data_IF_815402560914
#
_entry.id   IF_815402560914
#
_cell.length_a   1.000
_cell.length_b   1.000
_cell.length_c   1.000
_cell.angle_alpha   90.00
_cell.angle_beta   90.00
_cell.angle_gamma   90.00
#
_symmetry.space_group_name_H-M   'P 1'
#
loop_
_entity.id
_entity.type
_entity.pdbx_description
1 polymer ?
#
# COMPACT_ATOMS: atom_id res chain seq x y z
N UNK A 1 39.73 46.63 -24.14
CA UNK A 1 39.36 47.61 -24.37
C UNK A 1 39.25 47.82 -25.38
N UNK A 2 37.78 48.26 -26.32
CA UNK A 2 37.27 48.31 -27.53
C UNK A 2 37.22 47.53 -28.61
N UNK A 3 36.43 46.16 -28.51
CA UNK A 3 35.72 45.29 -29.53
C UNK A 3 34.79 44.59 -28.88
N UNK A 4 33.57 45.21 -28.07
CA UNK A 4 32.49 44.36 -27.77
C UNK A 4 31.42 45.17 -27.58
N UNK A 5 30.77 46.36 -28.08
CA UNK A 5 30.13 47.63 -28.16
C UNK A 5 29.12 47.72 -29.28
N UNK A 6 29.33 46.71 -30.19
CA UNK A 6 28.77 46.42 -31.16
C UNK A 6 27.25 44.96 -31.51
N UNK A 7 26.96 44.66 -30.76
CA UNK A 7 26.12 43.45 -31.10
C UNK A 7 25.04 43.76 -29.93
N UNK A 8 24.33 44.51 -29.47
CA UNK A 8 22.94 44.89 -28.46
C UNK A 8 22.23 45.98 -29.46
N UNK A 9 22.70 46.42 -30.51
CA UNK A 9 22.06 47.43 -31.00
C UNK A 9 20.92 46.89 -32.14
N UNK A 10 20.57 45.86 -32.37
CA UNK A 10 19.93 44.94 -33.56
C UNK A 10 18.87 44.18 -33.32
N UNK A 11 18.78 44.31 -31.63
CA UNK A 11 17.91 43.71 -31.39
C UNK A 11 16.38 44.03 -31.12
N UNK A 12 16.69 45.23 -30.76
CA UNK A 12 15.86 45.99 -29.97
C UNK A 12 15.11 47.01 -30.96
N UNK A 13 15.42 47.02 -32.00
CA UNK A 13 15.19 47.72 -33.34
C UNK A 13 13.96 46.94 -34.35
N UNK A 14 13.59 45.31 -33.66
CA UNK A 14 12.40 45.09 -34.45
C UNK A 14 11.20 44.55 -33.60
N UNK A 15 11.40 44.83 -32.34
CA UNK A 15 10.32 44.50 -31.76
C UNK A 15 9.09 45.99 -31.61
N UNK A 16 9.93 46.97 -31.96
CA UNK A 16 8.58 48.28 -31.99
C UNK A 16 7.87 48.17 -33.68
N UNK A 17 7.81 47.68 -34.55
CA UNK A 17 7.11 47.48 -35.40
C UNK A 17 6.07 46.81 -35.82
N UNK A 18 5.93 45.51 -34.53
CA UNK A 18 4.55 44.79 -34.95
C UNK A 18 3.51 45.53 -34.40
N UNK A 19 3.56 45.67 -33.20
CA UNK A 19 2.93 46.66 -32.09
C UNK A 19 1.90 47.94 -32.46
N UNK A 20 2.21 47.96 -33.72
CA UNK A 20 1.35 49.29 -34.64
C UNK A 20 0.82 49.19 -35.59
N UNK A 21 -0.26 48.02 -36.10
CA UNK A 21 -1.17 47.49 -36.43
C UNK A 21 -2.41 46.56 -35.91
N UNK A 22 -2.99 47.02 -34.90
CA UNK A 22 -4.02 46.51 -34.45
C UNK A 22 -5.09 47.78 -33.52
N UNK A 23 -4.95 49.15 -33.78
CA UNK A 23 -5.80 49.85 -33.41
C UNK A 23 -6.63 51.07 -34.25
N UNK A 24 -7.14 50.43 -34.87
CA UNK A 24 -8.07 50.86 -35.68
C UNK A 24 -9.42 50.39 -36.74
N UNK A 25 -10.96 50.49 -35.51
CA UNK A 25 -11.71 50.35 -35.93
C UNK A 25 -12.50 50.44 -34.74
N UNK A 26 -13.20 51.39 -34.35
CA UNK A 26 -14.60 51.25 -33.41
C UNK A 26 -15.30 52.08 -34.32
N UNK A 27 -16.47 51.04 -34.82
CA UNK A 27 -17.51 51.69 -35.51
C UNK A 27 -18.83 52.28 -34.00
N UNK A 28 -19.74 53.40 -34.48
CA UNK A 28 -20.89 53.98 -33.88
C UNK A 28 -21.89 53.30 -33.35
N UNK A 29 -22.29 53.34 -31.95
CA UNK A 29 -23.78 53.17 -31.93
C UNK A 29 -24.69 54.30 -31.96
N UNK A 30 -25.69 54.48 -32.76
CA UNK A 30 -26.24 55.60 -32.48
C UNK A 30 -27.41 55.85 -31.19
N UNK A 31 -27.75 57.17 -31.86
CA UNK A 31 -28.61 57.65 -30.58
C UNK A 31 -30.48 56.69 -30.98
N UNK A 32 -31.15 56.63 -30.03
CA UNK A 32 -32.39 56.45 -30.16
C UNK A 32 -32.80 57.42 -28.44
N UNK A 33 -33.82 58.16 -28.91
CA UNK A 33 -34.09 59.43 -28.20
C UNK A 33 -35.39 59.16 -27.52
N UNK A 34 -35.78 59.81 -26.20
CA UNK A 34 -36.83 59.75 -25.57
C UNK A 34 -37.98 58.70 -24.83
N UNK A 35 -37.95 58.22 -23.41
CA UNK A 35 -38.71 59.34 -22.47
C UNK A 35 -39.06 58.82 -21.25
N UNK A 36 -39.49 59.93 -20.32
CA UNK A 36 -39.90 59.65 -18.61
C UNK A 36 -39.16 59.12 -17.70
N UNK A 37 -39.11 59.66 -16.33
CA UNK A 37 -39.90 60.46 -15.63
C UNK A 37 -39.34 60.87 -14.01
N UNK A 38 -38.72 61.57 -13.39
CA UNK A 38 -38.65 61.91 -12.28
C UNK A 38 -37.50 61.57 -11.09
N UNK A 39 -37.38 62.43 -10.08
CA UNK A 39 -37.08 62.16 -8.35
C UNK A 39 -36.14 62.47 -8.07
N UNK A 40 -35.65 63.86 -6.90
CA UNK A 40 -35.28 63.67 -6.09
C UNK A 40 -33.46 64.46 -5.86
N UNK A 41 -33.92 65.50 -5.62
CA UNK A 41 -32.16 66.26 -5.37
C UNK A 41 -32.45 67.26 -4.78
N UNK A 42 -32.30 67.37 -3.26
CA UNK A 42 -31.69 69.09 -2.89
C UNK A 42 -32.51 68.90 -1.33
N UNK A 43 -31.67 68.08 -0.63
CA UNK A 43 -31.53 67.79 0.80
C UNK A 43 -29.70 67.53 1.51
N UNK A 44 -28.43 67.07 0.77
CA UNK A 44 -27.67 66.61 1.69
C UNK A 44 -26.55 67.30 1.82
N UNK A 45 -26.74 68.55 1.62
CA UNK A 45 -25.66 69.78 1.25
C UNK A 45 -25.18 71.16 2.69
N UNK A 46 -26.24 70.52 3.05
CA UNK A 46 -26.06 71.90 4.43
C UNK A 46 -25.49 70.55 5.84
N UNK A 47 -25.62 69.41 5.68
CA UNK A 47 -24.92 68.25 6.59
C UNK A 47 -23.80 67.88 6.14
N UNK A 48 -23.08 68.22 4.65
CA UNK A 48 -21.74 68.38 4.11
C UNK A 48 -21.00 69.58 4.63
N UNK A 49 -21.73 71.01 5.01
CA UNK A 49 -20.61 71.45 5.18
C UNK A 49 -20.80 71.78 6.97
N UNK A 50 -21.86 71.41 7.92
CA UNK A 50 -20.85 71.27 9.46
C UNK A 50 -20.73 69.91 9.73
N UNK A 51 -20.94 68.90 8.77
CA UNK A 51 -19.66 67.67 8.51
C UNK A 51 -18.42 68.35 8.33
N UNK A 52 -17.62 68.67 7.69
CA UNK A 52 -16.61 69.74 7.10
C UNK A 52 -16.09 70.56 8.19
N UNK A 53 -16.89 71.39 8.84
CA UNK A 53 -16.35 72.04 10.29
C UNK A 53 -15.96 71.26 11.38
N UNK A 54 -16.89 70.36 11.33
CA UNK A 54 -16.17 69.28 12.67
C UNK A 54 -14.98 68.56 12.08
N UNK A 55 -14.86 68.63 10.63
CA UNK A 55 -13.54 67.48 10.81
C UNK A 55 -12.42 68.44 10.71
N UNK A 56 -12.57 69.85 10.56
CA UNK A 56 -11.74 71.01 10.77
C UNK A 56 -11.34 71.22 12.24
N UNK A 57 -12.22 71.44 12.66
CA UNK A 57 -11.89 71.43 14.58
C UNK A 57 -11.39 70.09 15.07
N UNK A 58 -12.02 68.72 14.65
CA UNK A 58 -11.47 67.70 14.63
C UNK A 58 -9.48 67.61 14.30
N UNK A 59 -9.25 67.90 13.23
CA UNK A 59 -8.13 67.61 12.71
C UNK A 59 -6.69 68.86 13.50
N UNK A 60 -8.05 70.10 14.15
CA UNK A 60 -7.20 71.10 14.86
C UNK A 60 -6.66 70.92 16.26
N UNK A 61 -7.78 70.16 16.84
CA UNK A 61 -7.34 69.62 17.94
C UNK A 61 -6.58 67.90 18.16
N UNK A 62 -6.50 67.57 17.00
CA UNK A 62 -5.47 66.02 16.30
C UNK A 62 -3.83 67.03 16.47
N UNK A 63 -4.00 68.15 15.52
CA UNK A 63 -2.68 68.63 15.34
C UNK A 63 -2.01 69.42 16.66
N UNK A 64 -3.31 69.92 17.74
CA UNK A 64 -2.82 70.21 19.16
C UNK A 64 -2.62 69.61 20.11
N UNK A 65 -3.14 68.04 19.92
CA UNK A 65 -2.43 66.80 20.80
C UNK A 65 -1.23 66.48 20.19
N UNK A 66 -1.02 66.65 19.33
CA UNK A 66 0.15 66.19 18.86
C UNK A 66 1.68 67.24 18.57
N UNK A 67 1.68 67.46 20.04
CA UNK A 67 2.66 68.46 20.77
C UNK A 67 3.67 67.45 20.92
N UNK A 68 3.59 66.46 21.31
CA UNK A 68 5.03 65.17 21.97
C UNK A 68 5.59 64.64 20.66
N UNK A 69 5.32 64.78 19.42
CA UNK A 69 6.42 64.20 17.87
C UNK A 69 7.07 64.93 17.55
N UNK A 70 6.49 66.35 17.88
CA UNK A 70 7.75 67.57 17.47
C UNK A 70 9.11 67.61 18.32
N UNK A 71 8.70 67.15 19.66
CA UNK A 71 9.63 67.27 20.27
C UNK A 71 11.03 66.25 20.16
N UNK A 72 10.70 65.05 19.97
CA UNK A 72 11.09 63.82 19.32
C UNK A 72 11.72 63.79 18.17
N UNK A 73 11.68 64.73 17.00
CA UNK A 73 12.52 64.60 15.79
C UNK A 73 13.60 65.71 15.65
N UNK A 74 13.36 66.58 16.84
CA UNK A 74 14.13 67.77 17.05
C UNK A 74 15.89 67.38 18.07
N UNK A 75 15.92 66.31 18.43
CA UNK A 75 16.93 66.10 19.34
C UNK A 75 17.37 64.45 18.95
N UNK A 76 17.94 64.02 18.54
CA UNK A 76 18.66 62.66 18.62
C UNK A 76 19.30 62.18 19.84
N UNK A 77 19.58 62.88 20.43
CA UNK A 77 20.02 62.39 22.02
C UNK A 77 19.08 62.18 22.88
N UNK A 78 18.26 62.52 22.59
CA UNK A 78 16.58 63.01 23.74
C UNK A 78 16.31 61.53 23.02
N UNK A 79 16.17 61.15 22.32
CA UNK A 79 15.29 59.78 21.54
C UNK A 79 16.54 58.17 22.02
N UNK A 80 17.77 58.80 22.00
CA UNK A 80 18.42 57.85 22.93
C UNK A 80 18.23 57.39 24.41
N UNK A 81 18.21 58.42 25.02
CA UNK A 81 17.88 58.45 26.72
C UNK A 81 16.16 58.26 26.57
N UNK A 82 15.30 58.76 26.01
CA UNK A 82 13.88 57.61 25.68
C UNK A 82 13.96 56.22 25.54
N UNK A 83 13.94 56.18 24.57
CA UNK A 83 14.82 54.90 24.38
C UNK A 83 15.30 53.68 25.31
N UNK A 84 16.19 54.15 26.16
CA UNK A 84 16.80 53.50 26.80
C UNK A 84 15.87 53.03 28.40
N UNK A 85 14.57 54.26 28.44
CA UNK A 85 13.86 53.63 29.73
C UNK A 85 12.14 54.02 28.96
N UNK A 86 12.26 53.88 27.83
CA UNK A 86 10.69 53.37 27.32
C UNK A 86 10.73 51.80 27.21
N UNK A 87 10.32 51.16 28.45
CA UNK A 87 9.86 50.13 28.74
C UNK A 87 8.56 49.83 28.10
N UNK A 88 8.25 49.67 27.36
CA UNK A 88 7.37 49.89 26.81
C UNK A 88 6.40 48.55 27.43
N UNK A 89 4.86 47.91 27.12
CA UNK A 89 4.06 47.60 27.80
C UNK A 89 4.71 45.83 27.48
N UNK A 90 4.83 45.15 28.35
CA UNK A 90 5.52 43.85 29.01
C UNK A 90 5.49 43.14 27.75
N UNK A 91 4.02 42.70 27.39
CA UNK A 91 3.60 42.13 26.17
C UNK A 91 4.55 42.60 24.56
N UNK A 92 4.83 44.03 24.31
CA UNK A 92 5.66 44.70 23.27
C UNK A 92 7.17 44.25 23.16
N UNK A 93 7.31 43.99 24.49
CA UNK A 93 8.68 43.74 24.67
C UNK A 93 8.99 42.33 24.94
N UNK A 94 8.23 41.18 25.24
CA UNK A 94 8.31 39.42 24.86
C UNK A 94 7.78 39.89 23.32
N UNK A 95 6.92 40.59 22.46
CA UNK A 95 6.98 40.18 20.98
C UNK A 95 8.31 40.62 20.46
N UNK A 96 8.99 41.90 20.94
CA UNK A 96 10.08 42.21 20.29
C UNK A 96 11.40 41.05 20.47
N UNK A 97 11.33 40.32 21.58
CA UNK A 97 12.31 39.66 22.10
C UNK A 97 12.26 38.28 21.43
N UNK A 98 10.72 38.22 21.05
CA UNK A 98 10.29 36.66 20.32
C UNK A 98 10.69 36.94 18.46
N UNK A 99 10.46 37.84 18.13
CA UNK A 99 10.74 38.89 17.19
C UNK A 99 12.36 38.25 16.75
N UNK A 100 13.01 38.73 17.41
CA UNK A 100 14.90 39.08 17.70
C UNK A 100 15.01 37.35 17.79
N UNK A 101 14.68 36.28 18.22
CA UNK A 101 14.89 35.07 18.25
C UNK A 101 14.60 34.72 17.08
N UNK A 102 13.25 34.73 16.23
CA UNK A 102 13.27 34.08 15.08
C UNK A 102 14.21 34.78 13.85
N UNK A 103 14.61 35.55 14.02
CA UNK A 103 15.35 36.45 13.12
C UNK A 103 16.81 35.95 13.07
N UNK A 104 16.78 35.80 13.91
CA UNK A 104 18.73 34.90 14.70
C UNK A 104 18.88 33.32 14.43
N UNK A 105 16.99 32.53 13.85
CA UNK A 105 17.21 31.29 13.13
C UNK A 105 18.10 30.71 11.94
N UNK A 106 18.77 29.76 12.55
CA UNK A 106 19.94 29.78 11.33
C UNK A 106 19.13 29.36 9.92
N UNK A 107 18.07 28.86 9.74
CA UNK A 107 17.14 28.44 8.81
C UNK A 107 16.77 29.45 8.01
N UNK A 108 16.44 31.01 8.61
CA UNK A 108 16.64 32.38 7.66
C UNK A 108 17.91 32.17 7.23
N UNK A 109 18.58 31.83 7.24
CA UNK A 109 20.30 32.06 6.80
C UNK A 109 20.49 31.33 5.43
N UNK A 110 20.31 30.15 5.64
CA UNK A 110 20.35 29.30 4.90
C UNK A 110 19.10 29.04 3.58
N UNK A 111 18.01 29.74 4.25
CA UNK A 111 16.69 28.77 2.99
C UNK A 111 16.08 29.85 2.61
N UNK A 112 16.37 30.13 1.44
CA UNK A 112 15.76 31.63 0.84
C UNK A 112 14.23 31.39 0.81
N UNK A 113 13.66 29.87 1.04
CA UNK A 113 12.00 30.09 1.17
C UNK A 113 11.53 30.39 2.18
N UNK A 114 12.50 30.25 3.42
CA UNK A 114 11.91 30.41 4.76
C UNK A 114 12.15 31.82 5.20
N UNK A 115 13.09 32.30 4.62
CA UNK A 115 13.49 33.97 4.39
C UNK A 115 12.22 34.95 3.67
N UNK A 116 11.97 34.09 2.37
CA UNK A 116 10.88 34.65 2.09
C UNK A 116 9.66 34.75 2.47
N UNK A 117 9.54 33.36 3.46
CA UNK A 117 7.78 33.48 4.10
C UNK A 117 8.20 34.23 5.37
N UNK A 118 9.02 34.55 6.14
CA UNK A 118 9.13 35.34 7.58
C UNK A 118 9.08 36.83 6.93
N UNK A 119 10.04 37.46 6.13
CA UNK A 119 9.94 38.78 5.39
C UNK A 119 8.47 39.04 4.76
N UNK A 120 7.22 37.73 4.34
CA UNK A 120 6.31 38.28 3.83
C UNK A 120 4.89 39.34 4.41
N UNK A 121 4.24 39.69 4.37
CA UNK A 121 3.43 40.62 4.87
C UNK A 121 2.48 38.90 5.31
N UNK A 122 1.87 39.04 6.85
CA UNK A 122 0.90 37.90 7.30
C UNK A 122 -0.10 38.37 6.58
N UNK A 123 -0.99 37.27 6.39
CA UNK A 123 -2.50 37.13 5.44
C UNK A 123 -3.44 38.20 6.45
N UNK A 124 -4.21 38.94 5.70
CA UNK A 124 -4.84 39.85 6.34
C UNK A 124 -6.12 39.18 6.00
N UNK A 125 -6.30 38.42 5.21
CA UNK A 125 -7.88 37.57 4.74
C UNK A 125 -8.10 37.86 3.12
N UNK A 126 -7.41 39.44 3.08
CA UNK A 126 -7.68 39.54 1.56
C UNK A 126 -6.43 39.62 0.97
N UNK A 127 -6.38 38.92 -0.49
CA UNK A 127 -5.24 39.04 -1.31
C UNK A 127 -4.59 40.03 -1.85
N UNK A 128 -3.41 40.94 -2.21
CA UNK A 128 -3.45 41.98 -2.89
C UNK A 128 -3.23 41.95 -4.22
N UNK A 129 -3.97 42.70 -5.30
CA UNK A 129 -3.82 42.61 -6.68
C UNK A 129 -2.47 42.22 -7.21
N UNK A 130 -1.07 42.56 -6.68
CA UNK A 130 -0.30 42.14 -7.11
C UNK A 130 0.46 40.45 -6.99
N UNK A 131 -0.55 40.07 -5.65
CA UNK A 131 -0.07 38.84 -5.68
C UNK A 131 -0.93 38.09 -5.86
N UNK A 132 -2.40 38.20 -6.87
CA UNK A 132 -3.21 37.57 -7.43
C UNK A 132 -2.73 37.67 -8.63
N UNK A 133 -2.62 38.57 -9.41
CA UNK A 133 -1.44 38.82 -10.78
C UNK A 133 -0.61 37.91 -10.72
N UNK A 134 0.13 37.64 -10.15
CA UNK A 134 1.78 36.91 -9.86
C UNK A 134 0.76 35.36 -9.67
N UNK A 135 0.39 35.30 -8.56
CA UNK A 135 -0.97 33.55 -9.04
C UNK A 135 -1.18 33.18 -10.41
N UNK A 136 -1.95 34.18 -10.76
CA UNK A 136 -2.37 34.21 -11.77
C UNK A 136 -1.37 33.13 -13.41
N UNK A 137 0.00 34.50 -13.21
CA UNK A 137 0.97 34.08 -13.74
C UNK A 137 1.72 33.17 -14.13
N UNK A 138 1.98 32.12 -12.05
CA UNK A 138 2.52 31.47 -12.04
C UNK A 138 1.67 30.01 -12.58
N UNK A 139 0.56 30.13 -12.24
CA UNK A 139 -0.62 29.17 -12.73
C UNK A 139 -0.84 28.86 -14.59
N UNK A 140 -0.71 30.23 -14.58
CA UNK A 140 -0.40 30.24 -16.72
C UNK A 140 0.19 29.58 -17.40
N UNK A 141 1.39 29.54 -16.34
CA UNK A 141 2.53 28.67 -16.82
C UNK A 141 2.90 27.56 -16.48
N UNK A 142 2.66 26.43 -17.76
CA UNK A 142 2.93 25.04 -17.14
C UNK A 142 3.94 24.81 -16.26
N UNK A 143 3.56 24.02 -14.95
CA UNK A 143 4.90 23.67 -14.14
C UNK A 143 5.64 22.61 -14.91
N UNK A 144 7.57 23.50 -14.60
CA UNK A 144 8.08 22.44 -15.44
C UNK A 144 8.48 21.04 -15.09
N UNK A 145 7.98 20.02 -15.55
CA UNK A 145 8.16 18.97 -15.46
C UNK A 145 9.52 18.43 -14.40
N UNK A 146 9.76 18.51 -13.25
CA UNK A 146 10.38 17.81 -12.81
C UNK A 146 10.37 16.79 -12.72
N UNK A 147 10.43 15.96 -13.68
CA UNK A 147 10.46 14.37 -13.04
C UNK A 147 11.41 14.09 -14.35
N UNK A 148 13.07 14.27 -13.40
CA UNK A 148 14.07 13.77 -13.94
C UNK A 148 14.11 12.50 -15.40
N UNK A 149 12.62 11.97 -14.94
CA UNK A 149 12.41 10.76 -16.11
C UNK A 149 11.89 11.49 -17.03
N UNK A 150 11.17 12.25 -17.39
CA UNK A 150 10.12 12.68 -18.43
C UNK A 150 10.99 13.88 -19.55
N UNK A 151 12.02 14.38 -19.00
CA UNK A 151 13.26 14.87 -19.60
C UNK A 151 13.46 13.92 -20.83
N UNK A 152 13.50 13.05 -20.61
CA UNK A 152 14.26 11.80 -21.49
C UNK A 152 13.34 11.22 -22.41
N UNK A 153 11.80 11.69 -22.21
CA UNK A 153 10.96 10.84 -22.98
C UNK A 153 9.86 11.92 -24.20
N UNK A 154 11.31 12.88 -24.47
CA UNK A 154 10.43 13.13 -26.08
C UNK A 154 11.60 12.17 -26.82
N UNK A 155 10.18 11.18 -27.66
CA UNK A 155 10.22 9.97 -27.94
C UNK A 155 11.52 10.20 -29.12
N UNK A 156 12.99 10.33 -29.05
CA UNK A 156 14.08 10.40 -30.36
C UNK A 156 13.57 9.21 -30.59
N UNK A 157 13.16 9.73 -32.46
CA UNK A 157 12.93 8.81 -33.45
C UNK A 157 13.72 7.70 -33.08
N UNK A 158 13.78 6.72 -32.63
CA UNK A 158 15.07 5.53 -32.61
C UNK A 158 15.62 5.72 -34.16
N UNK A 159 17.01 5.55 -34.52
CA UNK A 159 17.86 5.71 -35.56
C UNK A 159 17.82 3.92 -35.89
N UNK A 160 18.11 3.70 -37.14
CA UNK A 160 18.07 2.43 -37.56
C UNK A 160 19.52 1.72 -36.80
N UNK A 161 20.61 2.25 -36.75
CA UNK A 161 21.95 1.93 -35.72
C UNK A 161 21.62 1.50 -34.38
N UNK A 162 20.43 2.72 -33.64
CA UNK A 162 20.34 2.50 -32.47
C UNK A 162 19.04 1.10 -32.15
N UNK A 163 18.35 1.19 -33.34
CA UNK A 163 17.43 -0.29 -33.33
C UNK A 163 18.46 -1.36 -33.35
N UNK A 164 19.22 -1.70 -34.52
CA UNK A 164 20.54 -2.41 -34.29
C UNK A 164 21.19 -3.07 -33.23
N UNK A 165 21.79 -2.16 -32.28
CA UNK A 165 22.17 -1.47 -30.91
C UNK A 165 20.93 -2.40 -30.14
N UNK A 166 20.34 -2.03 -30.47
CA UNK A 166 19.15 -2.20 -29.17
C UNK A 166 18.50 -4.15 -29.25
N UNK A 167 18.52 -4.40 -30.80
CA UNK A 167 18.35 -5.62 -31.11
C UNK A 167 19.95 -6.90 -30.47
N UNK A 168 20.90 -5.66 -30.78
CA UNK A 168 22.15 -6.90 -30.92
C UNK A 168 22.12 -7.06 -28.97
N UNK A 169 22.08 -5.71 -28.23
CA UNK A 169 22.07 -6.01 -26.70
C UNK A 169 20.76 -6.71 -26.13
N UNK A 170 19.64 -6.39 -26.84
CA UNK A 170 18.63 -8.14 -26.37
C UNK A 170 19.37 -8.94 -26.57
N UNK A 171 19.81 -9.78 -27.57
CA UNK A 171 19.94 -10.67 -28.19
C UNK A 171 21.30 -10.91 -27.23
N UNK A 172 22.36 -10.02 -26.84
CA UNK A 172 23.00 -10.59 -26.04
C UNK A 172 23.00 -11.01 -24.46
N UNK A 173 21.57 -9.91 -24.05
CA UNK A 173 21.07 -10.07 -22.93
C UNK A 173 19.85 -11.38 -22.29
N UNK A 174 19.49 -12.03 -23.59
CA UNK A 174 18.95 -13.29 -23.93
C UNK A 174 19.94 -14.45 -24.07
N UNK A 175 21.48 -14.27 -24.36
CA UNK A 175 22.52 -15.20 -24.02
C UNK A 175 22.50 -15.25 -23.00
N UNK A 176 23.11 -13.91 -21.83
CA UNK A 176 23.67 -13.71 -20.56
C UNK A 176 22.46 -14.61 -19.67
N UNK A 177 21.37 -13.82 -19.84
CA UNK A 177 20.01 -14.72 -19.10
C UNK A 177 19.53 -16.35 -19.49
N UNK A 178 21.13 -16.95 -20.15
CA UNK A 178 20.90 -18.26 -20.95
C UNK A 178 21.20 -19.02 -19.11
N UNK A 179 21.43 -18.65 -18.44
CA UNK A 179 21.77 -18.91 -16.98
C UNK A 179 20.72 -19.53 -16.36
N UNK A 180 20.25 -20.35 -16.01
CA UNK A 180 18.54 -20.15 -15.22
C UNK A 180 18.12 -19.49 -14.27
N UNK A 181 19.72 -19.40 -13.23
CA UNK A 181 19.59 -18.41 -12.37
C UNK A 181 19.46 -17.14 -12.37
N UNK A 182 19.87 -16.47 -13.77
CA UNK A 182 18.98 -15.08 -13.92
C UNK A 182 17.90 -15.16 -14.49
N UNK A 183 17.30 -16.15 -15.32
CA UNK A 183 16.11 -15.71 -15.55
C UNK A 183 14.98 -16.26 -14.21
N UNK A 184 15.51 -16.53 -13.36
CA UNK A 184 14.44 -16.38 -12.29
C UNK A 184 14.91 -14.65 -11.39
N UNK A 185 16.11 -14.38 -11.49
CA UNK A 185 15.79 -13.24 -10.80
C UNK A 185 14.99 -12.03 -11.54
N UNK A 186 15.32 -11.79 -13.14
CA UNK A 186 14.23 -11.47 -13.65
C UNK A 186 13.00 -11.55 -14.03
N UNK A 187 12.17 -12.84 -13.33
CA UNK A 187 10.78 -13.29 -13.12
C UNK A 187 10.76 -12.29 -12.08
N UNK A 188 11.66 -12.87 -10.75
CA UNK A 188 11.46 -12.21 -9.47
C UNK A 188 11.32 -10.68 -9.81
N UNK A 189 12.35 -9.73 -10.86
CA UNK A 189 12.24 -8.06 -10.46
C UNK A 189 11.04 -7.62 -11.11
N UNK A 190 10.07 -8.58 -12.24
CA UNK A 190 9.05 -8.55 -12.68
C UNK A 190 7.73 -8.56 -11.57
N UNK A 191 8.49 -9.84 -10.98
CA UNK A 191 6.87 -10.04 -9.88
C UNK A 191 7.17 -8.32 -8.35
N UNK A 192 8.12 -7.98 -8.28
CA UNK A 192 8.44 -7.26 -7.40
C UNK A 192 7.83 -5.98 -8.36
N UNK A 193 8.24 -5.18 -9.41
CA UNK A 193 7.71 -4.11 -10.11
C UNK A 193 6.34 -4.22 -10.63
N UNK A 194 5.42 -5.71 -10.34
CA UNK A 194 4.22 -5.47 -10.21
C UNK A 194 3.50 -5.26 -8.79
N UNK A 195 4.05 -5.43 -8.01
CA UNK A 195 3.39 -5.57 -6.55
C UNK A 195 3.69 -4.20 -6.20
N UNK A 196 4.87 -3.52 -6.50
CA UNK A 196 5.77 -1.85 -6.07
C UNK A 196 4.62 -1.03 -6.09
N UNK A 197 4.41 -1.00 -8.13
CA UNK A 197 3.68 -0.30 -8.74
C UNK A 197 2.40 -0.56 -8.80
N UNK A 198 1.57 -1.58 -8.50
CA UNK A 198 -0.02 -2.46 -8.13
C UNK A 198 -0.05 -2.43 -9.60
N UNK A 199 -1.62 -3.09 -9.46
CA UNK A 199 -2.28 -3.00 -10.90
C UNK A 199 -2.54 -1.90 -11.48
N UNK A 200 -2.73 -0.81 -10.60
CA UNK A 200 -3.31 0.58 -11.02
C UNK A 200 -2.13 1.10 -11.69
N UNK A 201 -1.03 1.02 -11.93
CA UNK A 201 0.27 1.82 -12.83
C UNK A 201 -0.15 0.97 -14.66
N UNK A 202 -0.60 -0.31 -14.50
CA UNK A 202 -0.47 -1.04 -15.62
C UNK A 202 -1.56 -0.94 -16.18
N UNK A 203 -3.04 -0.16 -15.52
CA UNK A 203 -4.05 0.00 -16.26
C UNK A 203 -4.22 1.39 -16.82
N UNK A 204 -3.46 2.29 -16.77
CA UNK A 204 -3.35 3.65 -16.98
C UNK A 204 -3.62 3.68 -18.74
N UNK A 205 -3.68 2.61 -19.36
CA UNK A 205 -3.83 2.44 -20.96
C UNK A 205 -5.25 2.73 -20.75
N UNK A 206 -6.72 2.49 -20.14
CA UNK A 206 -8.02 2.22 -20.24
C UNK A 206 -8.79 3.44 -20.26
N UNK A 207 -8.13 4.63 -20.66
CA UNK A 207 -8.69 5.81 -20.33
C UNK A 207 -10.37 6.34 -21.15
N UNK A 208 -10.82 5.78 -22.06
CA UNK A 208 -11.95 6.13 -22.69
C UNK A 208 -13.29 5.46 -22.01
N UNK A 209 -13.09 4.37 -21.65
CA UNK A 209 -14.30 2.92 -21.33
C UNK A 209 -14.58 4.08 -19.97
N UNK A 210 -13.89 4.01 -18.95
CA UNK A 210 -13.83 4.40 -17.78
C UNK A 210 -14.10 5.68 -17.36
N UNK A 211 -13.89 6.69 -18.00
CA UNK A 211 -14.66 7.74 -18.61
C UNK A 211 -15.84 8.02 -18.89
N UNK A 212 -16.32 7.27 -19.61
CA UNK A 212 -17.86 7.37 -20.10
C UNK A 212 -18.77 6.90 -18.44
N UNK A 213 -18.01 5.95 -18.19
CA UNK A 213 -18.82 4.95 -17.27
C UNK A 213 -18.69 6.24 -15.62
N UNK A 214 -17.64 6.80 -15.35
CA UNK A 214 -17.40 7.48 -14.84
C UNK A 214 -17.96 8.96 -14.60
N UNK A 215 -18.76 9.34 -15.94
CA UNK A 215 -19.33 10.57 -16.27
C UNK A 215 -21.14 9.98 -16.21
N UNK A 216 -21.25 8.57 -16.76
CA UNK A 216 -22.46 8.12 -16.43
C UNK A 216 -22.60 7.60 -14.62
N UNK A 217 -21.70 7.51 -13.94
CA UNK A 217 -21.99 7.16 -12.83
C UNK A 217 -22.21 8.66 -11.53
N UNK A 218 -21.39 9.65 -12.18
CA UNK A 218 -22.12 10.88 -11.66
C UNK A 218 -23.13 11.96 -11.91
N UNK A 219 -23.78 11.07 -13.06
CA UNK A 219 -25.39 11.98 -13.64
C UNK A 219 -25.87 11.20 -12.46
N UNK A 220 -26.02 9.79 -12.64
CA UNK A 220 -26.76 8.93 -11.84
C UNK A 220 -26.81 8.91 -10.14
N UNK A 221 -25.63 9.68 -9.51
CA UNK A 221 -25.05 10.32 -8.11
C UNK A 221 -26.37 11.42 -8.12
N UNK A 222 -25.95 12.20 -9.24
CA UNK A 222 -26.39 13.53 -9.11
C UNK A 222 -28.02 12.93 -8.54
N UNK A 223 -28.80 12.31 -9.49
CA UNK A 223 -30.12 12.15 -9.64
C UNK A 223 -31.07 11.40 -8.69
N UNK A 224 -29.85 10.39 -8.37
CA UNK A 224 -30.66 9.46 -7.26
C UNK A 224 -30.65 10.31 -5.69
N UNK A 225 -31.64 10.11 -4.79
CA UNK A 225 -31.69 10.48 -3.63
C UNK A 225 -31.01 9.77 -2.10
N UNK A 226 -30.17 10.07 -1.83
CA UNK A 226 -28.76 9.46 -1.21
C UNK A 226 -29.64 8.71 0.13
N UNK A 227 -30.47 9.44 0.64
CA UNK A 227 -31.00 9.04 1.83
C UNK A 227 -31.99 7.52 1.57
N UNK A 228 -32.68 7.58 0.43
CA UNK A 228 -33.44 6.93 0.11
C UNK A 228 -33.47 5.48 -0.98
N UNK A 229 -32.25 5.50 -1.89
CA UNK A 229 -31.54 4.65 -2.82
C UNK A 229 -32.62 5.04 -3.76
N UNK A 230 -33.35 5.77 -4.42
CA UNK A 230 -34.85 5.96 -4.96
C UNK A 230 -34.44 6.98 -6.09
N UNK A 231 -34.78 7.22 -7.56
CA UNK A 231 -34.66 8.03 -8.14
C UNK A 231 -36.08 8.98 -8.04
N UNK A 232 -36.05 10.32 -8.27
CA UNK A 232 -37.24 10.86 -8.79
C UNK A 232 -38.38 10.55 -9.54
N UNK A 233 -39.07 9.36 -9.67
CA UNK A 233 -39.42 9.43 -11.10
C UNK A 233 -40.71 8.77 -10.76
N UNK A 234 -42.29 8.64 -10.66
CA UNK A 234 -43.60 8.09 -10.52
C UNK A 234 -43.23 6.85 -11.03
N UNK A 235 -42.40 5.92 -12.04
CA UNK A 235 -42.20 4.58 -12.28
C UNK A 235 -41.66 3.83 -11.16
N UNK A 236 -40.80 5.20 -10.23
CA UNK A 236 -39.95 4.31 -9.30
C UNK A 236 -40.98 2.96 -8.38
N UNK A 237 -42.01 3.22 -8.60
CA UNK A 237 -43.00 2.12 -7.73
C UNK A 237 -43.50 0.76 -7.96
N UNK A 238 -42.84 0.73 -9.31
CA UNK A 238 -42.77 -0.62 -10.46
C UNK A 238 -41.69 -1.14 -10.52
N UNK A 239 -40.70 -0.39 -10.42
CA UNK A 239 -39.16 -1.62 -10.13
C UNK A 239 -38.60 -2.62 -9.47
N UNK A 240 -38.64 -3.60 -10.07
CA UNK A 240 -38.72 -4.73 -9.19
C UNK A 240 -37.59 -4.88 -8.41
N UNK A 241 -37.46 -5.55 -7.56
CA UNK A 241 -35.99 -5.38 -6.04
C UNK A 241 -36.16 -4.97 -4.90
N UNK A 242 -35.20 -5.30 -3.82
CA UNK A 242 -35.13 -4.78 -2.39
C UNK A 242 -34.49 -3.63 -2.74
N UNK A 243 -34.97 -2.19 -1.61
CA UNK A 243 -34.27 -1.16 -1.91
C UNK A 243 -32.74 -2.03 -1.04
N UNK A 244 -31.82 -0.85 -1.66
CA UNK A 244 -30.55 -1.09 -1.08
C UNK A 244 -30.27 -0.50 0.52
N UNK A 245 -30.10 -1.58 1.60
CA UNK A 245 -30.27 -0.62 3.04
C UNK A 245 -29.83 0.59 3.25
N UNK A 246 -30.11 0.89 4.14
CA UNK A 246 -29.56 2.67 4.67
C UNK A 246 -28.21 3.09 4.44
N UNK A 247 -27.46 1.84 5.63
CA UNK A 247 -26.03 1.62 5.47
C UNK A 247 -25.16 1.41 3.95
N UNK A 248 -25.61 0.47 3.36
CA UNK A 248 -25.20 0.53 2.21
C UNK A 248 -25.26 1.53 0.88
N UNK A 249 -26.44 2.28 1.05
CA UNK A 249 -26.26 3.82 0.60
C UNK A 249 -25.47 4.51 0.90
N UNK A 250 -25.52 5.02 2.33
CA UNK A 250 -24.09 5.59 2.54
C UNK A 250 -22.99 5.62 2.60
N UNK A 251 -22.35 4.34 2.03
CA UNK A 251 -20.98 3.84 2.07
C UNK A 251 -21.42 3.80 0.65
N UNK A 252 -22.11 3.92 -0.71
CA UNK A 252 -22.18 3.67 -1.55
C UNK A 252 -20.91 3.99 -2.49
N UNK A 253 -20.06 5.33 -2.06
CA UNK A 253 -18.97 5.71 -2.75
C UNK A 253 -17.92 5.14 -2.07
N UNK A 254 -17.42 4.20 -0.51
CA UNK A 254 -16.95 3.98 0.18
C UNK A 254 -16.16 2.59 -0.03
N UNK A 255 -15.15 2.76 -0.89
CA UNK A 255 -14.64 1.08 -1.64
C UNK A 255 -14.08 0.28 -0.39
N UNK A 256 -14.14 0.83 0.86
CA UNK A 256 -13.37 -0.48 1.67
C UNK A 256 -14.80 -0.77 2.44
N UNK A 257 -15.73 0.00 2.34
CA UNK A 257 -17.23 -0.90 2.63
C UNK A 257 -17.16 -2.19 1.82
N UNK A 258 -17.22 -1.65 0.64
CA UNK A 258 -17.43 -2.82 -0.25
C UNK A 258 -16.75 -4.13 -0.07
N UNK A 259 -15.50 -3.40 -0.16
CA UNK A 259 -14.05 -4.47 0.01
C UNK A 259 -14.78 -5.46 1.08
N UNK A 260 -15.10 -4.82 2.17
CA UNK A 260 -15.14 -5.76 4.20
C UNK A 260 -16.20 -6.57 3.71
N UNK A 261 -17.61 -6.07 3.14
CA UNK A 261 -18.57 -6.82 2.62
C UNK A 261 -18.39 -8.01 1.72
N UNK A 262 -17.54 -7.56 0.78
CA UNK A 262 -16.87 -8.78 -0.30
C UNK A 262 -16.35 -9.86 0.29
N UNK A 263 -15.16 -9.56 1.00
CA UNK A 263 -14.47 -10.62 2.09
C UNK A 263 -14.89 -11.27 2.73
N UNK A 264 -16.36 -10.19 3.50
CA UNK A 264 -16.94 -11.10 4.61
C UNK A 264 -18.57 -12.39 3.32
N UNK A 265 -18.63 -12.02 2.31
CA UNK A 265 -19.65 -12.34 2.03
C UNK A 265 -19.33 -13.87 1.33
N UNK A 266 -17.81 -13.77 0.30
CA UNK A 266 -17.36 -14.73 0.03
C UNK A 266 -16.63 -15.64 0.42
N UNK A 267 -16.24 -15.44 1.86
CA UNK A 267 -15.61 -16.05 2.73
C UNK A 267 -14.44 -16.36 2.74
N UNK A 268 -13.24 -15.35 1.35
CA UNK A 268 -12.21 -15.42 0.78
C UNK A 268 -11.05 -15.12 1.81
N UNK A 269 -10.32 -15.54 2.18
CA UNK A 269 -9.10 -15.51 2.96
C UNK A 269 -8.18 -14.71 2.10
N UNK A 270 -7.65 -13.89 3.01
CA UNK A 270 -6.81 -12.66 2.00
C UNK A 270 -5.48 -13.74 1.77
N UNK A 271 -4.84 -13.45 -0.12
CA UNK A 271 -4.26 -14.80 -0.28
C UNK A 271 -2.88 -15.03 0.48
N UNK A 272 -2.37 -14.10 1.31
CA UNK A 272 -1.15 -14.23 2.27
C UNK A 272 -1.79 -15.30 3.51
N UNK A 273 -2.94 -15.47 3.88
CA UNK A 273 -3.59 -15.96 4.49
C UNK A 273 -3.88 -17.92 4.34
N UNK A 274 -4.08 -17.99 3.12
CA UNK A 274 -3.86 -18.92 2.62
C UNK A 274 -2.87 -19.96 2.32
N UNK A 275 -2.02 -19.01 2.00
CA UNK A 275 -0.35 -19.44 1.74
C UNK A 275 0.06 -19.44 2.73
N UNK A 276 -0.01 -18.72 4.19
CA UNK A 276 0.18 -19.32 5.26
C UNK A 276 -0.42 -20.90 5.70
N UNK A 277 -1.54 -20.70 5.74
CA UNK A 277 -1.83 -22.37 6.18
C UNK A 277 -1.68 -23.54 4.86
N UNK A 278 -1.73 -23.40 3.56
CA UNK A 278 -0.82 -24.33 3.06
C UNK A 278 0.48 -24.44 3.19
N UNK A 279 1.67 -23.43 3.55
CA UNK A 279 3.06 -23.61 4.17
C UNK A 279 2.99 -24.12 5.51
N UNK A 280 1.83 -23.92 6.27
CA UNK A 280 2.28 -24.68 7.76
C UNK A 280 1.76 -26.50 7.46
N UNK A 281 0.75 -26.73 6.74
CA UNK A 281 0.59 -27.88 6.43
C UNK A 281 1.64 -28.77 5.65
N UNK A 282 2.41 -27.99 4.75
CA UNK A 282 3.46 -28.55 4.23
C UNK A 282 4.98 -28.81 4.95
N UNK A 283 5.03 -27.88 5.88
CA UNK A 283 5.70 -28.46 6.94
C UNK A 283 5.37 -28.92 7.66
N UNK A 284 4.22 -29.24 8.31
CA UNK A 284 3.63 -30.43 9.26
C UNK A 284 3.68 -31.40 8.33
N UNK A 285 3.48 -31.94 7.39
CA UNK A 285 3.34 -32.97 6.47
C UNK A 285 5.06 -33.63 6.24
N UNK A 286 5.95 -32.34 5.90
CA UNK A 286 7.56 -32.41 6.07
C UNK A 286 8.06 -33.14 6.68
N UNK A 287 7.91 -32.71 7.66
CA UNK A 287 7.77 -33.14 9.63
C UNK A 287 7.41 -34.37 9.52
N UNK A 288 6.10 -34.76 9.41
CA UNK A 288 5.61 -36.05 9.45
C UNK A 288 6.86 -37.29 8.35
N UNK A 289 6.85 -36.76 7.53
CA UNK A 289 7.80 -37.16 6.51
C UNK A 289 9.25 -38.04 6.72
N UNK A 290 9.97 -36.94 7.61
CA UNK A 290 11.21 -37.09 8.63
C UNK A 290 10.92 -38.08 9.42
N UNK A 291 10.07 -37.80 10.63
CA UNK A 291 9.80 -38.92 11.60
C UNK A 291 9.53 -40.18 10.99
N UNK A 292 8.90 -40.78 10.15
CA UNK A 292 8.77 -41.75 9.34
C UNK A 292 9.93 -42.30 9.08
N UNK A 293 10.70 -41.77 8.22
CA UNK A 293 12.24 -42.39 7.53
C UNK A 293 12.95 -42.31 8.66
N UNK A 294 12.98 -41.60 9.77
CA UNK A 294 13.77 -42.17 10.87
C UNK A 294 13.17 -43.09 11.57
N UNK A 295 11.59 -43.29 12.05
CA UNK A 295 11.70 -44.85 12.35
C UNK A 295 11.82 -45.95 11.49
N UNK A 296 11.89 -45.55 10.21
CA UNK A 296 11.85 -46.73 9.44
C UNK A 296 13.14 -47.26 9.61
N UNK A 297 14.13 -46.23 9.66
CA UNK A 297 15.32 -46.35 9.88
C UNK A 297 15.86 -46.90 10.89
N UNK A 298 15.33 -47.00 11.98
CA UNK A 298 15.21 -47.43 13.53
C UNK A 298 15.31 -48.83 13.63
N UNK A 299 14.23 -49.15 12.73
CA UNK A 299 13.41 -50.38 12.55
C UNK A 299 14.15 -51.35 11.83
N UNK A 300 14.79 -50.60 10.56
CA UNK A 300 15.45 -51.66 9.52
C UNK A 300 17.23 -51.63 9.36
N UNK A 301 17.82 -50.36 10.04
CA UNK A 301 19.15 -50.33 9.99
C UNK A 301 19.80 -50.18 11.42
N UNK A 302 19.10 -49.73 12.24
CA UNK A 302 19.81 -49.62 13.84
C UNK A 302 19.87 -50.66 14.52
N UNK A 303 20.52 -50.62 15.47
CA UNK A 303 20.99 -52.03 16.42
C UNK A 303 19.55 -52.52 16.98
N UNK A 304 18.43 -51.85 16.56
CA UNK A 304 17.26 -52.11 16.77
C UNK A 304 16.47 -53.45 16.02
N UNK A 305 17.02 -53.49 14.99
CA UNK A 305 16.68 -54.32 13.85
C UNK A 305 16.57 -55.78 14.13
N UNK A 306 17.15 -56.19 15.03
CA UNK A 306 17.97 -58.05 15.42
C UNK A 306 16.83 -58.15 16.77
N UNK A 307 16.44 -56.86 17.54
CA UNK A 307 15.54 -57.54 18.35
C UNK A 307 14.30 -57.35 17.84
N UNK A 308 14.01 -56.36 16.94
CA UNK A 308 12.00 -56.46 16.22
C UNK A 308 11.94 -57.58 15.61
N UNK A 309 12.83 -57.97 14.86
CA UNK A 309 12.72 -59.39 14.08
C UNK A 309 12.45 -60.44 14.68
N UNK A 310 12.96 -60.89 16.28
CA UNK A 310 13.39 -61.64 17.46
C UNK A 310 11.82 -61.83 17.97
N UNK A 311 11.73 -60.20 18.70
CA UNK A 311 10.91 -60.33 19.31
C UNK A 311 9.11 -60.64 19.35
N UNK A 312 8.91 -61.13 20.56
CA UNK A 312 7.14 -62.13 19.91
C UNK A 312 6.55 -61.19 20.76
N UNK A 313 6.49 -59.83 22.10
CA UNK A 313 5.34 -58.84 21.94
C UNK A 313 5.99 -57.14 22.11
N UNK A 314 5.15 -56.50 22.28
CA UNK A 314 6.10 -54.93 22.08
C UNK A 314 6.67 -55.04 23.33
N UNK A 315 6.07 -55.29 24.33
CA UNK A 315 7.14 -54.97 25.62
C UNK A 315 8.27 -55.19 25.80
N UNK A 316 8.24 -56.54 24.90
CA UNK A 316 10.14 -56.72 24.86
C UNK A 316 11.40 -55.75 24.15
N UNK A 317 10.42 -55.16 23.52
CA UNK A 317 11.08 -54.18 22.29
C UNK A 317 11.36 -53.33 22.73
N UNK A 318 10.11 -52.44 23.92
CA UNK A 318 10.39 -51.28 24.44
C UNK A 318 11.38 -51.96 25.72
N UNK A 319 11.68 -52.75 26.40
CA UNK A 319 12.43 -52.90 27.55
C UNK A 319 13.76 -52.82 26.74
N UNK A 320 14.32 -53.54 25.60
CA UNK A 320 15.12 -53.55 24.98
C UNK A 320 15.72 -51.99 24.38
N UNK A 321 14.76 -51.24 24.28
CA UNK A 321 14.44 -50.08 23.71
C UNK A 321 15.30 -48.76 25.03
N UNK A 322 14.78 -48.90 26.19
CA UNK A 322 15.44 -48.37 27.28
C UNK A 322 16.50 -48.41 27.94
N UNK A 323 17.09 -49.66 27.08
CA UNK A 323 18.40 -50.40 27.97
C UNK A 323 19.37 -50.02 26.94
N UNK A 324 18.96 -49.63 25.49
CA UNK A 324 19.98 -49.12 24.80
C UNK A 324 19.67 -47.85 24.34
N UNK A 325 19.01 -46.51 24.66
CA UNK A 325 18.43 -45.79 23.88
C UNK A 325 20.02 -44.76 24.32
N UNK A 326 21.33 -45.01 25.48
CA UNK A 326 22.27 -44.13 25.28
C UNK A 326 22.81 -44.36 24.16
N UNK A 327 23.34 -45.49 23.62
CA UNK A 327 23.79 -46.45 22.32
C UNK A 327 23.03 -46.07 21.03
N UNK A 328 22.05 -45.42 21.37
CA UNK A 328 21.29 -45.32 20.20
C UNK A 328 21.83 -43.53 20.02
N UNK A 329 22.02 -42.85 20.55
CA UNK A 329 22.56 -40.90 20.75
C UNK A 329 23.43 -41.20 19.66
N UNK A 330 23.14 -40.44 18.26
CA UNK A 330 24.02 -39.49 17.44
C UNK A 330 25.68 -39.85 16.38
N UNK A 331 26.35 -40.45 17.39
CA UNK A 331 27.77 -40.42 16.80
C UNK A 331 28.15 -41.30 15.38
N UNK A 332 27.07 -42.14 14.99
CA UNK A 332 27.28 -43.28 13.87
C UNK A 332 25.71 -43.39 13.16
N UNK A 333 25.34 -42.61 13.07
CA UNK A 333 23.53 -42.27 13.09
C UNK A 333 23.27 -41.13 11.91
N UNK A 334 23.79 -41.62 10.46
CA UNK A 334 23.42 -40.72 9.19
C UNK A 334 22.42 -41.61 8.28
N UNK A 335 21.61 -40.69 7.68
CA UNK A 335 20.34 -41.09 6.79
C UNK A 335 21.31 -41.08 5.53
N UNK A 336 20.92 -42.52 4.88
CA UNK A 336 21.48 -42.40 3.36
C UNK A 336 21.35 -41.08 3.01
N UNK A 337 22.78 -40.72 1.95
CA UNK A 337 23.06 -40.09 1.33
C UNK A 337 21.97 -39.54 0.25
N UNK A 338 21.59 -40.59 -0.38
CA UNK A 338 20.25 -39.99 -1.01
C UNK A 338 19.19 -39.37 -0.59
N UNK A 339 19.18 -39.57 0.87
CA UNK A 339 18.00 -39.16 1.75
C UNK A 339 18.09 -38.10 1.89
N UNK A 340 19.26 -37.95 2.40
CA UNK A 340 19.47 -36.43 2.88
C UNK A 340 19.40 -35.24 1.43
N UNK A 341 20.10 -35.89 0.17
CA UNK A 341 19.70 -34.84 -0.68
C UNK A 341 18.29 -34.56 -1.13
N UNK A 342 17.32 -35.36 -0.91
CA UNK A 342 15.74 -35.57 -0.99
C UNK A 342 15.53 -34.27 -0.26
N UNK A 343 16.07 -34.91 1.36
CA UNK A 343 15.75 -33.64 2.49
C UNK A 343 15.75 -32.48 1.85
N UNK A 344 16.95 -32.04 1.31
CA UNK A 344 17.62 -30.73 1.08
C UNK A 344 16.92 -30.19 -0.05
N UNK A 345 16.09 -30.57 -1.00
CA UNK A 345 16.05 -30.36 -2.47
C UNK A 345 13.92 -29.74 -1.93
N UNK A 346 13.55 -30.51 -0.50
CA UNK A 346 12.47 -30.46 -0.33
C UNK A 346 12.62 -29.05 0.66
N UNK A 347 13.36 -28.91 1.44
CA UNK A 347 13.88 -27.53 2.10
C UNK A 347 13.65 -26.62 1.56
N UNK A 348 14.69 -26.69 0.34
CA UNK A 348 15.15 -25.80 -0.59
C UNK A 348 13.15 -25.48 -1.38
N UNK A 349 12.88 -26.20 -1.76
CA UNK A 349 11.06 -25.74 -2.17
C UNK A 349 10.34 -25.09 -0.81
N UNK A 350 10.42 -25.97 0.67
CA UNK A 350 9.90 -24.78 1.16
C UNK A 350 10.39 -23.34 1.91
N UNK A 351 11.73 -23.20 1.59
CA UNK A 351 12.50 -21.99 1.82
C UNK A 351 11.59 -21.39 0.56
N UNK A 352 11.58 -21.87 -0.53
CA UNK A 352 10.81 -21.06 -1.86
C UNK A 352 9.82 -20.29 -1.33
N UNK A 353 8.67 -21.34 -0.70
CA UNK A 353 7.25 -20.60 0.01
C UNK A 353 7.34 -20.45 0.99
N UNK A 354 8.67 -19.98 1.83
CA UNK A 354 8.58 -19.07 2.58
C UNK A 354 8.73 -18.06 2.49
N UNK A 355 9.84 -17.87 1.77
CA UNK A 355 10.28 -16.45 0.67
C UNK A 355 9.13 -15.52 -0.16
N UNK A 356 8.15 -16.32 -0.54
CA UNK A 356 7.24 -16.10 -1.42
C UNK A 356 5.60 -15.52 -0.25
N UNK A 357 5.55 -16.20 0.45
CA UNK A 357 4.30 -15.49 1.80
C UNK A 357 4.98 -14.80 2.33
N UNK A 358 6.35 -14.88 2.88
CA UNK A 358 7.31 -13.21 4.01
C UNK A 358 7.18 -12.09 3.24
N UNK A 359 6.95 -12.68 1.52
CA UNK A 359 6.86 -11.40 0.39
C UNK A 359 5.90 -10.66 0.80
N UNK A 360 4.48 -11.85 0.32
CA UNK A 360 2.95 -11.29 0.43
C UNK A 360 2.28 -11.03 1.78
N UNK A 361 3.22 -11.20 3.16
CA UNK A 361 2.43 -10.78 4.38
C UNK A 361 2.92 -9.66 4.70
N UNK A 362 1.59 -9.08 5.31
CA UNK A 362 1.40 -7.11 5.29
C UNK A 362 2.62 -7.43 6.72
N UNK A 363 2.41 -8.00 7.58
CA UNK A 363 3.52 -7.56 8.97
C UNK A 363 4.75 -8.45 9.05
N UNK A 364 5.82 -8.00 9.56
CA UNK A 364 7.25 -8.61 9.83
C UNK A 364 6.47 -9.12 10.76
N UNK A 365 6.41 -9.38 12.03
CA UNK A 365 5.99 -10.38 13.21
C UNK A 365 5.66 -11.36 12.24
N UNK A 366 4.87 -11.16 11.04
CA UNK A 366 4.15 -13.04 10.89
C UNK A 366 5.12 -13.42 10.00
N UNK A 367 6.11 -12.78 9.71
CA UNK A 367 7.45 -14.00 8.84
C UNK A 367 7.74 -14.95 9.72
N UNK A 368 7.66 -15.79 8.61
CA UNK A 368 8.47 -17.07 8.79
C UNK A 368 10.40 -17.19 8.67
N UNK A 369 10.96 -18.04 9.31
CA UNK A 369 12.23 -18.18 9.13
C UNK A 369 12.71 -19.25 8.07
N UNK A 370 13.57 -19.55 7.68
CA UNK A 370 13.99 -20.44 6.59
C UNK A 370 14.36 -22.02 7.48
N UNK A 371 14.14 -23.01 6.67
CA UNK A 371 14.46 -23.98 7.69
C UNK A 371 15.54 -24.35 6.92
N UNK A 372 16.48 -24.96 8.04
CA UNK A 372 17.90 -25.45 7.87
C UNK A 372 17.63 -27.09 8.25
N UNK A 373 18.24 -27.42 6.84
CA UNK A 373 18.52 -28.98 6.90
C UNK A 373 19.53 -29.78 8.17
N UNK A 374 20.41 -29.44 8.82
CA UNK A 374 20.94 -29.98 9.84
C UNK A 374 20.10 -30.31 11.29
N UNK A 375 19.90 -29.48 10.95
CA UNK A 375 18.54 -28.24 12.09
C UNK A 375 17.41 -29.41 12.39
N UNK A 376 16.56 -29.39 11.22
CA UNK A 376 15.28 -30.18 11.34
C UNK A 376 15.52 -31.95 11.27
N UNK A 377 16.75 -31.87 10.21
CA UNK A 377 17.33 -33.63 10.62
C UNK A 377 17.62 -33.76 12.06
N UNK A 378 18.03 -33.22 13.18
CA UNK A 378 18.30 -33.25 14.43
C UNK A 378 17.22 -33.10 15.24
N UNK A 379 16.13 -32.13 15.11
CA UNK A 379 15.16 -32.27 15.94
C UNK A 379 14.20 -33.09 15.69
N UNK A 380 14.30 -34.09 14.57
CA UNK A 380 13.11 -34.90 14.30
C UNK A 380 13.51 -36.40 14.26
N UNK A 381 15.21 -36.53 14.57
CA UNK A 381 15.69 -37.54 15.32
C UNK A 381 15.40 -37.52 16.73
N UNK A 382 15.68 -36.80 17.56
CA UNK A 382 14.75 -36.66 19.22
C UNK A 382 13.40 -36.65 19.22
N UNK A 383 12.39 -36.39 18.12
CA UNK A 383 11.23 -36.07 18.31
C UNK A 383 10.60 -37.73 18.30
N UNK A 384 11.91 -38.30 16.92
CA UNK A 384 10.91 -39.55 16.55
C UNK A 384 11.38 -40.70 17.89
N UNK A 385 12.76 -40.68 18.26
CA UNK A 385 12.45 -41.45 19.62
C UNK A 385 11.88 -41.31 21.05
N UNK A 386 11.43 -39.86 21.00
CA UNK A 386 10.66 -39.55 22.04
C UNK A 386 9.39 -40.19 22.01
N UNK A 387 8.73 -40.22 20.76
CA UNK A 387 7.54 -40.84 19.98
C UNK A 387 7.72 -42.50 19.91
N UNK A 388 8.78 -43.04 19.44
CA UNK A 388 8.78 -44.22 19.26
C UNK A 388 7.74 -45.63 19.98
N UNK A 389 7.69 -45.24 20.94
CA UNK A 389 7.35 -46.28 22.02
C UNK A 389 6.00 -46.26 21.31
N UNK A 390 5.26 -44.92 21.24
CA UNK A 390 3.60 -45.19 20.56
C UNK A 390 3.60 -46.02 19.19
N UNK A 391 4.92 -45.28 18.47
CA UNK A 391 4.99 -45.59 17.07
C UNK A 391 4.93 -47.31 16.70
N UNK A 392 6.09 -47.94 17.45
CA UNK A 392 6.78 -48.86 17.66
C UNK A 392 5.08 -50.09 18.26
N UNK A 393 4.20 -49.82 18.90
CA UNK A 393 3.00 -50.65 19.12
C UNK A 393 2.28 -50.14 18.00
N UNK A 394 1.73 -49.07 17.70
CA UNK A 394 0.99 -49.50 15.96
C UNK A 394 1.87 -50.10 14.98
N UNK A 395 3.20 -50.38 14.53
CA UNK A 395 3.51 -50.68 13.63
C UNK A 395 3.37 -52.40 13.94
N UNK A 396 3.38 -52.68 15.21
CA UNK A 396 3.77 -54.23 16.07
C UNK A 396 2.05 -54.90 15.32
N UNK A 397 1.36 -53.91 15.95
CA UNK A 397 -0.02 -54.54 15.82
C UNK A 397 -0.35 -54.80 13.93
N UNK A 398 -0.16 -53.47 13.12
CA UNK A 398 -0.11 -53.98 11.52
C UNK A 398 0.62 -55.16 10.85
N UNK A 399 2.05 -55.23 11.24
CA UNK A 399 2.88 -56.17 11.04
C UNK A 399 2.83 -58.08 11.53
N UNK A 400 2.36 -57.54 12.78
CA UNK A 400 3.23 -58.85 13.75
C UNK A 400 1.32 -59.48 14.04
N UNK A 401 0.28 -58.58 14.61
CA UNK A 401 -0.69 -58.60 15.10
C UNK A 401 -1.66 -59.67 13.48
N UNK A 402 -1.59 -58.83 12.29
CA UNK A 402 -2.16 -59.77 11.49
C UNK A 402 -2.02 -61.12 10.87
N UNK A 403 -1.46 -62.21 11.33
CA UNK A 403 -0.90 -63.56 10.64
C UNK A 403 -1.51 -64.39 11.63
N UNK A 404 -2.32 -63.88 12.63
CA UNK A 404 -3.84 -64.93 13.26
C UNK A 404 -5.01 -64.91 12.58
N UNK A 405 -5.39 -64.20 11.53
CA UNK A 405 -6.20 -63.84 10.93
C UNK A 405 -6.89 -63.83 9.48
N UNK A 406 -5.84 -64.77 8.81
CA UNK A 406 -6.35 -65.31 7.43
C UNK A 406 -6.15 -66.82 7.13
N UNK A 407 -7.00 -67.54 7.99
CA UNK A 407 -7.49 -68.76 7.54
C UNK A 407 -9.27 -68.67 7.99
N UNK A 408 -9.67 -68.47 6.89
CA UNK A 408 -11.33 -68.54 6.64
C UNK A 408 -11.27 -68.67 5.51
N UNK A 409 -11.46 -70.15 5.52
CA UNK A 409 -11.52 -71.22 4.35
C UNK A 409 -12.71 -70.31 3.63
N UNK A 410 -12.38 -70.10 2.29
CA UNK A 410 -12.91 -69.81 1.18
C UNK A 410 -13.07 -70.69 -0.07
N UNK A 411 -13.45 -71.38 -0.78
CA UNK A 411 -13.56 -72.13 -1.76
C UNK A 411 -13.32 -71.02 -3.02
N UNK A 412 -12.50 -71.13 -4.01
CA UNK A 412 -12.77 -70.51 -5.39
C UNK A 412 -11.96 -69.20 -5.77
N UNK A 413 -11.23 -68.70 -6.52
CA UNK A 413 -10.97 -67.44 -6.41
C UNK A 413 -10.01 -67.14 -6.79
N UNK A 414 -9.39 -67.51 -8.16
CA UNK A 414 -7.86 -67.33 -8.65
C UNK A 414 -7.05 -65.66 -8.67
N UNK A 415 -5.73 -65.65 -9.30
CA UNK A 415 -4.94 -65.18 -9.18
C UNK A 415 -4.94 -63.36 -9.25
N UNK A 416 -6.43 -62.81 -9.45
CA UNK A 416 -6.40 -61.43 -10.03
C UNK A 416 -6.52 -60.02 -9.47
N UNK A 417 -6.20 -60.49 -7.78
CA UNK A 417 -6.69 -59.13 -6.81
C UNK A 417 -5.33 -58.70 -6.49
N UNK A 418 -3.93 -59.21 -7.07
CA UNK A 418 -3.02 -58.35 -6.65
C UNK A 418 -2.33 -57.32 -7.64
N UNK A 419 -2.87 -57.28 -8.81
CA UNK A 419 -2.62 -56.20 -9.78
C UNK A 419 -3.43 -54.98 -9.53
N UNK A 420 -4.62 -54.99 -9.12
CA UNK A 420 -5.58 -53.75 -8.96
C UNK A 420 -5.12 -53.39 -7.51
N UNK A 421 -4.57 -53.74 -6.99
CA UNK A 421 -4.26 -53.07 -5.39
C UNK A 421 -3.09 -51.88 -5.78
N UNK A 422 -2.36 -51.55 -6.84
CA UNK A 422 -1.85 -50.45 -7.34
C UNK A 422 -1.75 -49.70 -7.89
N UNK A 423 -3.10 -49.48 -8.82
CA UNK A 423 -3.67 -48.70 -9.89
C UNK A 423 -5.35 -47.70 -8.92
N UNK A 424 -4.78 -46.85 -8.82
CA UNK A 424 -6.39 -45.79 -8.32
C UNK A 424 -5.75 -45.66 -6.38
N UNK A 425 -5.52 -44.64 -5.91
CA UNK A 425 -5.77 -43.74 -5.50
C UNK A 425 -6.26 -42.10 -5.82
N UNK A 426 -7.21 -42.22 -7.17
CA UNK A 426 -7.52 -40.75 -6.91
C UNK A 426 -9.30 -41.29 -6.46
N UNK A 427 -9.35 -39.58 -5.47
CA UNK A 427 -10.37 -39.56 -4.60
C UNK A 427 -11.03 -40.23 -3.72
N UNK A 428 -10.93 -40.00 -2.44
CA UNK A 428 -11.81 -40.32 -1.35
C UNK A 428 -13.48 -40.70 -1.95
N UNK A 429 -14.27 -41.32 -1.99
CA UNK A 429 -15.98 -41.69 -2.16
C UNK A 429 -16.54 -41.10 -0.92
N UNK A 430 -16.86 -40.00 -1.13
CA UNK A 430 -17.62 -39.31 0.40
C UNK A 430 -19.20 -40.36 0.34
N UNK A 431 -19.41 -40.36 1.21
CA UNK A 431 -20.73 -41.36 1.56
C UNK A 431 -21.81 -40.18 1.31
N UNK A 432 -22.32 -39.60 0.51
CA UNK A 432 -23.43 -38.59 1.21
C UNK A 432 -24.68 -39.49 1.61
N UNK A 433 -24.77 -39.18 2.79
CA UNK A 433 -26.03 -38.94 3.85
C UNK A 433 -27.25 -37.75 3.25
N UNK A 434 -27.74 -38.47 2.45
CA UNK A 434 -28.73 -37.55 1.82
C UNK A 434 -29.96 -36.83 2.38
N UNK A 435 -30.19 -37.30 3.50
CA UNK A 435 -30.76 -36.34 4.26
C UNK A 435 -30.51 -35.35 5.50
N UNK A 436 -29.03 -35.16 5.42
CA UNK A 436 -28.72 -34.40 6.86
C UNK A 436 -28.36 -33.08 5.82
N UNK A 437 -28.89 -32.06 6.08
CA UNK A 437 -29.29 -30.64 5.72
C UNK A 437 -27.66 -30.04 5.81
N UNK A 438 -27.25 -29.80 4.30
CA UNK A 438 -25.73 -29.59 4.41
C UNK A 438 -25.21 -28.49 4.93
N UNK A 439 -25.65 -27.30 5.31
CA UNK A 439 -25.72 -26.20 5.97
C UNK A 439 -25.28 -26.47 7.24
N UNK A 440 -23.73 -27.23 7.33
CA UNK A 440 -22.83 -27.48 8.69
C UNK A 440 -22.93 -25.81 9.02
N UNK A 441 -23.61 -24.76 9.50
CA UNK A 441 -23.33 -24.04 10.03
C UNK A 441 -22.23 -24.06 11.64
N UNK A 442 -21.12 -24.54 11.34
CA UNK A 442 -19.91 -24.71 12.03
C UNK A 442 -19.44 -23.27 12.35
N UNK A 443 -19.67 -21.81 11.84
CA UNK A 443 -19.75 -20.77 12.44
C UNK A 443 -20.50 -20.34 12.94
N UNK A 444 -21.94 -20.57 13.16
CA UNK A 444 -23.12 -20.18 14.06
C UNK A 444 -23.14 -20.92 15.28
N UNK A 445 -21.99 -22.99 15.19
CA UNK A 445 -21.42 -23.07 16.64
C UNK A 445 -20.83 -22.42 17.21
N UNK A 446 -19.67 -21.97 16.40
CA UNK A 446 -18.60 -20.95 16.80
C UNK A 446 -19.28 -20.15 17.38
N UNK A 447 -19.74 -19.29 17.01
CA UNK A 447 -20.32 -18.06 17.36
C UNK A 447 -21.19 -18.28 18.61
N UNK A 448 -22.50 -19.19 18.63
CA UNK A 448 -23.15 -19.39 19.98
C UNK A 448 -22.38 -19.54 20.87
N UNK A 449 -21.02 -20.70 20.77
CA UNK A 449 -20.03 -20.97 22.12
C UNK A 449 -19.45 -19.75 22.34
N UNK A 450 -19.18 -18.74 21.32
CA UNK A 450 -18.57 -17.34 22.38
C UNK A 450 -19.79 -16.35 22.63
N UNK A 451 -20.47 -16.46 22.05
CA UNK A 451 -21.89 -15.48 22.79
C UNK A 451 -22.49 -16.08 24.19
N UNK A 452 -22.41 -17.80 24.07
CA UNK A 452 -22.59 -18.15 25.85
C UNK A 452 -21.52 -17.71 26.34
N UNK A 453 -20.16 -17.33 26.52
CA UNK A 453 -18.87 -17.32 27.50
C UNK A 453 -18.78 -15.77 27.43
N UNK A 454 -20.22 -15.25 27.78
CA UNK A 454 -19.92 -13.57 28.18
C UNK A 454 -20.99 -13.59 29.35
#
# INVERSE_FOLDING_TARGET
>A
MLKSLHQSTILVSRARAILKRFKATKTHPAKDDDDEVDGSKLESDVDFAIVERMKQILEEKIASSSATPQIRQMNPQINSFLTKYDYGTKDQQQLNHAQSYIKSEPLLKHNKHARDIYNAKPWSGEETNYDANLRMILDSKPKPINDPMATFQLKRKVSAGDKLAMARDGSLDYKINRNPEDKEKAKFREIYKERLLGPSMLLANASSVDFVNSLAGNRINAAIDQQTGRFNSPEMNNVRGKPLTSEHLKNCTDSNYFMNQILNKQEVLPPWIENQQNLNKSIEQFKADLDQLWFKWVINESTMKGYIERATTVDQILDEYEKNIEKITFEDNSLSGTDLAYIQAKIDSLNTDIRHYNLQCPSVSGHKLKLDKDKEVNESYWRTLDKFPTLIEKWFKVHKGGWKSKLVDNPGGGPSKYFNALKLKGSPEIHENKNVDTSLNLWKAIKDVFKMAK
#
